data_IF_679866186046
#
_entry.id   IF_679866186046
#
_cell.length_a   1.000
_cell.length_b   1.000
_cell.length_c   1.000
_cell.angle_alpha   90.00
_cell.angle_beta   90.00
_cell.angle_gamma   90.00
#
_symmetry.space_group_name_H-M   'P 1'
#
loop_
_entity.id
_entity.type
_entity.pdbx_description
1 polymer ?
#
# COMPACT_ATOMS: atom_id res chain seq x y z
N UNK A 1 4.78 4.78 -25.68
CA UNK A 1 5.89 5.06 -25.25
C UNK A 1 5.41 5.16 -23.19
N UNK A 2 4.84 4.67 -22.66
CA UNK A 2 3.96 5.38 -21.58
C UNK A 2 4.55 3.88 -20.44
N UNK A 3 4.40 2.87 -20.78
CA UNK A 3 4.61 1.63 -20.37
C UNK A 3 5.77 1.47 -20.10
N UNK A 4 7.02 1.71 -20.46
CA UNK A 4 8.50 2.34 -20.35
C UNK A 4 8.94 3.04 -18.94
N UNK A 5 8.54 3.74 -19.09
CA UNK A 5 8.04 4.48 -17.90
C UNK A 5 8.04 4.16 -16.60
N UNK A 6 6.60 4.04 -16.82
CA UNK A 6 5.74 3.77 -15.51
C UNK A 6 6.61 2.19 -14.85
N UNK A 7 6.86 1.46 -15.87
CA UNK A 7 7.98 0.36 -14.73
C UNK A 7 9.40 0.54 -14.64
N UNK A 8 9.77 1.60 -15.25
CA UNK A 8 11.29 1.92 -14.63
C UNK A 8 11.06 2.73 -13.58
N UNK A 9 10.03 3.45 -13.20
CA UNK A 9 9.47 3.88 -11.87
C UNK A 9 8.94 3.56 -11.17
N UNK A 10 8.47 1.87 -11.07
CA UNK A 10 8.39 0.84 -10.32
C UNK A 10 9.84 -0.33 -9.66
N UNK A 11 10.33 -0.17 -11.04
CA UNK A 11 12.29 -0.36 -10.69
C UNK A 11 12.61 0.46 -9.89
N UNK A 12 12.61 1.64 -10.43
CA UNK A 12 13.33 2.59 -9.12
C UNK A 12 12.87 2.94 -7.72
N UNK A 13 11.41 2.18 -7.87
CA UNK A 13 11.29 2.47 -6.20
C UNK A 13 11.14 1.29 -5.89
N UNK A 14 11.18 0.09 -6.11
CA UNK A 14 11.33 -1.38 -5.46
C UNK A 14 12.85 -1.31 -4.63
N UNK A 15 13.87 -0.88 -5.00
CA UNK A 15 15.28 -0.67 -4.17
C UNK A 15 15.33 0.47 -3.40
N UNK A 16 14.39 1.22 -3.23
CA UNK A 16 14.30 2.63 -2.23
C UNK A 16 13.00 2.33 -0.91
N UNK A 17 12.07 1.72 -1.43
CA UNK A 17 11.46 0.60 -0.62
C UNK A 17 12.27 -0.80 0.60
N UNK A 18 13.87 -1.08 0.18
CA UNK A 18 14.25 -1.68 1.19
C UNK A 18 13.84 -3.34 -0.29
N UNK A 19 13.65 -3.62 -1.36
CA UNK A 19 13.55 -4.79 -1.90
C UNK A 19 12.39 -5.50 -1.65
N UNK A 20 12.40 -6.48 -2.34
CA UNK A 20 10.86 -7.31 -2.27
C UNK A 20 10.78 -8.12 -1.01
N UNK A 21 12.03 -8.37 -0.15
CA UNK A 21 12.27 -8.71 1.06
C UNK A 21 11.57 -7.86 2.18
N UNK A 22 11.96 -6.55 1.79
CA UNK A 22 11.62 -5.60 3.04
C UNK A 22 9.75 -5.79 2.50
N UNK A 23 8.56 -5.70 1.63
CA UNK A 23 7.25 -5.55 1.76
C UNK A 23 6.71 -6.92 1.82
N UNK A 24 5.80 -6.49 2.87
CA UNK A 24 5.11 -7.22 3.18
C UNK A 24 3.54 -7.58 2.47
N UNK A 25 3.09 -6.40 2.61
CA UNK A 25 1.66 -6.40 1.53
C UNK A 25 1.83 -5.19 0.50
N UNK A 26 1.25 -5.29 -0.78
CA UNK A 26 1.14 -4.01 -1.89
C UNK A 26 -0.39 -3.56 -1.42
N UNK A 27 -0.88 -1.97 -1.59
CA UNK A 27 -2.54 -2.12 -2.16
C UNK A 27 -2.15 -1.03 -2.80
N UNK A 28 -3.25 -0.05 -2.99
CA UNK A 28 -3.13 1.52 -3.85
C UNK A 28 -4.83 1.51 -3.84
N UNK A 29 -4.85 2.87 -3.59
CA UNK A 29 -6.28 3.41 -3.93
C UNK A 29 -5.83 4.47 -5.19
N UNK A 30 -7.01 5.71 -5.50
CA UNK A 30 -6.86 6.63 -6.36
C UNK A 30 -5.43 7.00 -6.83
N UNK A 31 -4.62 7.46 -5.81
CA UNK A 31 -3.90 8.69 -5.35
C UNK A 31 -2.95 8.15 -5.21
N UNK A 32 -2.70 7.10 -3.95
CA UNK A 32 -1.74 6.75 -3.05
C UNK A 32 -1.35 5.17 -3.09
N UNK A 33 -0.40 5.24 -3.23
CA UNK A 33 0.32 3.74 -2.96
C UNK A 33 0.46 3.31 -1.41
N UNK A 34 -0.35 2.16 -0.65
CA UNK A 34 -0.03 1.60 0.62
C UNK A 34 0.74 0.32 0.55
N UNK A 35 1.98 0.22 1.62
CA UNK A 35 3.14 -0.13 1.46
C UNK A 35 3.26 -1.32 3.05
N UNK A 36 2.51 -2.23 3.38
CA UNK A 36 3.64 -2.94 4.34
C UNK A 36 4.76 -3.24 4.03
N UNK A 37 5.32 -2.38 5.56
CA UNK A 37 7.24 -2.82 5.50
C UNK A 37 7.37 -3.36 6.52
N UNK A 38 8.40 -4.10 6.61
CA UNK A 38 8.97 -4.52 7.48
C UNK A 38 9.72 -3.89 8.52
N UNK A 39 11.04 -3.29 8.22
CA UNK A 39 12.25 -2.12 7.91
C UNK A 39 11.81 -1.10 7.48
N UNK A 40 11.06 -0.33 8.25
CA UNK A 40 11.41 1.25 7.89
C UNK A 40 12.43 2.29 7.27
N UNK A 41 13.83 1.71 8.42
CA UNK A 41 15.41 1.89 8.32
C UNK A 41 15.76 1.71 6.98
N UNK A 42 15.33 0.56 6.34
CA UNK A 42 16.12 0.33 4.99
C UNK A 42 15.32 1.45 3.93
N UNK A 43 13.91 1.95 4.25
CA UNK A 43 12.95 2.90 3.03
C UNK A 43 13.68 4.43 3.14
N UNK A 44 13.93 4.79 1.83
CA UNK A 44 15.00 5.89 1.34
C UNK A 44 13.69 6.80 1.34
N UNK A 45 13.01 7.41 1.90
CA UNK A 45 11.72 8.63 1.79
C UNK A 45 12.44 9.74 0.82
N UNK A 46 13.57 10.46 1.08
CA UNK A 46 14.16 11.12 0.55
C UNK A 46 14.63 11.24 -0.49
N UNK A 47 15.01 9.86 -0.99
CA UNK A 47 14.98 9.25 -2.72
C UNK A 47 13.78 9.06 -3.25
N UNK A 48 12.76 8.81 -2.44
CA UNK A 48 11.89 8.70 -3.21
C UNK A 48 10.64 9.99 -3.45
N UNK A 49 10.78 10.95 -2.26
CA UNK A 49 10.59 12.38 -2.67
C UNK A 49 10.99 12.86 -4.01
N UNK A 50 12.13 12.82 -4.49
CA UNK A 50 13.04 13.15 -5.37
C UNK A 50 12.51 12.23 -7.01
N UNK A 51 11.56 11.81 -6.73
CA UNK A 51 11.40 11.01 -8.05
C UNK A 51 10.01 12.27 -8.64
N UNK A 52 10.33 12.43 -9.82
CA UNK A 52 8.77 13.24 -10.48
C UNK A 52 7.70 12.37 -10.57
N UNK A 53 7.78 11.12 -10.05
CA UNK A 53 6.61 10.64 -9.85
C UNK A 53 6.24 10.63 -8.57
N UNK A 54 6.80 10.92 -7.40
CA UNK A 54 5.73 11.12 -6.13
C UNK A 54 5.91 12.90 -5.67
N UNK A 55 5.01 12.86 -5.17
CA UNK A 55 4.56 13.79 -4.51
C UNK A 55 4.86 13.99 -3.08
N UNK A 56 5.00 12.90 -2.58
CA UNK A 56 5.46 12.83 -1.25
C UNK A 56 5.44 11.13 -0.61
N UNK A 57 5.51 10.74 0.83
CA UNK A 57 5.84 9.89 1.32
C UNK A 57 4.86 10.72 2.95
N UNK A 58 3.74 9.23 3.08
CA UNK A 58 2.88 9.64 4.37
C UNK A 58 3.21 8.44 5.32
N UNK A 59 4.02 8.75 6.30
CA UNK A 59 3.75 7.87 7.46
C UNK A 59 2.77 7.44 8.37
N UNK A 60 1.87 6.80 8.26
CA UNK A 60 0.52 6.68 9.58
C UNK A 60 0.55 5.56 10.21
N UNK A 61 -0.01 4.81 10.01
CA UNK A 61 -0.41 3.31 9.84
C UNK A 61 0.28 2.06 9.32
N UNK A 62 0.45 2.70 8.28
CA UNK A 62 1.37 1.74 7.33
C UNK A 62 1.81 2.79 6.21
N UNK A 63 2.75 2.40 5.41
CA UNK A 63 3.73 3.36 4.57
C UNK A 63 3.28 3.36 3.34
N UNK A 64 2.80 5.38 2.97
CA UNK A 64 2.19 5.34 1.80
C UNK A 64 2.63 6.18 1.21
N UNK A 65 3.03 6.04 -0.43
CA UNK A 65 3.68 6.48 -1.65
C UNK A 65 2.42 7.39 -2.20
N UNK A 66 2.16 8.92 -2.16
CA UNK A 66 1.76 9.62 -2.69
C UNK A 66 2.27 9.97 -4.45
N UNK A 67 1.92 9.21 -5.12
CA UNK A 67 2.29 9.43 -6.79
C UNK A 67 1.52 10.25 -7.87
N UNK A 68 0.28 10.95 -6.75
CA UNK A 68 -0.36 11.54 -7.78
C UNK A 68 -1.81 10.77 -8.83
N UNK A 69 -2.37 11.27 -9.09
CA UNK A 69 -3.89 10.78 -10.17
C UNK A 69 -3.16 10.21 -11.20
N UNK A 70 -3.53 8.86 -11.95
CA UNK A 70 -3.08 8.59 -12.75
C UNK A 70 -1.80 7.57 -12.65
N UNK A 71 -0.80 7.91 -12.40
CA UNK A 71 0.47 7.35 -12.20
C UNK A 71 0.30 5.81 -11.52
N UNK A 72 -0.35 6.28 -9.94
CA UNK A 72 -0.46 5.27 -9.13
C UNK A 72 -1.30 3.86 -9.75
N UNK A 73 -2.59 4.09 -11.02
CA UNK A 73 -3.12 2.85 -11.64
C UNK A 73 -2.18 2.37 -12.44
N UNK A 74 -0.66 2.77 -12.92
CA UNK A 74 -0.13 2.02 -14.11
C UNK A 74 0.66 1.85 -13.57
N UNK A 75 2.13 1.94 -12.47
CA UNK A 75 2.55 1.63 -11.74
C UNK A 75 2.44 0.66 -10.55
N UNK A 76 1.50 0.63 -10.24
CA UNK A 76 1.15 -0.55 -9.22
C UNK A 76 1.41 -1.70 -10.16
N UNK A 77 0.71 -2.40 -10.67
CA UNK A 77 0.99 -3.24 -11.53
C UNK A 77 1.61 -3.74 -12.07
N UNK A 78 3.07 -2.64 -12.62
CA UNK A 78 3.95 -3.04 -12.73
C UNK A 78 4.90 -3.09 -11.71
N UNK A 79 4.70 -2.53 -10.16
CA UNK A 79 5.49 -3.06 -9.44
C UNK A 79 5.10 -4.17 -8.59
N UNK A 80 4.02 -4.84 -8.80
CA UNK A 80 3.50 -6.11 -8.52
C UNK A 80 4.26 -7.35 -9.03
N UNK A 81 4.20 -7.11 -10.14
CA UNK A 81 5.03 -7.79 -11.61
C UNK A 81 6.38 -7.80 -10.59
N UNK A 82 7.15 -6.49 -10.70
CA UNK A 82 8.90 -6.72 -10.33
C UNK A 82 8.56 -7.24 -8.79
N UNK A 83 8.19 -7.38 -8.25
CA UNK A 83 8.13 -8.07 -6.75
C UNK A 83 7.82 -9.06 -6.83
N UNK A 84 7.08 -9.81 -7.44
CA UNK A 84 6.65 -11.61 -8.28
C UNK A 84 8.76 -11.65 -8.73
N UNK A 85 8.69 -10.94 -9.55
CA UNK A 85 9.92 -11.32 -10.31
C UNK A 85 10.97 -11.13 -9.36
N UNK A 86 11.63 -10.49 -8.70
CA UNK A 86 12.87 -10.38 -7.42
C UNK A 86 12.54 -11.48 -6.57
N UNK A 87 10.79 -11.50 -5.97
CA UNK A 87 11.03 -12.92 -5.30
C UNK A 87 10.98 -14.22 -5.63
N UNK A 88 10.79 -14.28 -7.12
CA UNK A 88 11.24 -15.50 -7.70
C UNK A 88 12.55 -16.02 -8.14
N UNK A 89 13.47 -15.79 -7.53
CA UNK A 89 14.57 -15.92 -7.10
C UNK A 89 15.33 -15.88 -5.96
N UNK A 90 14.64 -17.00 -5.05
CA UNK A 90 15.61 -18.23 -4.96
C UNK A 90 14.38 -19.56 -5.36
N UNK A 91 15.25 -20.52 -5.24
CA UNK A 91 14.99 -21.56 -5.93
C UNK A 91 13.72 -22.35 -4.81
N UNK A 92 12.48 -22.21 -4.94
CA UNK A 92 11.55 -23.08 -4.51
C UNK A 92 9.86 -22.85 -4.30
N UNK A 93 9.15 -23.46 -5.66
CA UNK A 93 8.10 -23.75 -5.68
C UNK A 93 6.78 -22.76 -5.07
N UNK A 94 6.14 -22.47 -6.22
CA UNK A 94 4.59 -21.83 -6.23
C UNK A 94 3.71 -22.48 -5.39
N UNK A 95 2.72 -21.64 -4.39
CA UNK A 95 1.37 -21.85 -4.39
C UNK A 95 0.48 -20.40 -3.36
N UNK A 96 0.18 -19.55 -4.28
CA UNK A 96 -1.06 -19.32 -3.84
C UNK A 96 -1.81 -18.88 -5.04
N UNK A 97 -2.33 -19.97 -5.27
CA UNK A 97 -3.62 -20.37 -6.49
C UNK A 97 -4.71 -19.74 -6.05
N UNK A 98 -5.31 -18.48 -7.29
CA UNK A 98 -6.30 -18.24 -6.98
C UNK A 98 -7.32 -19.33 -7.08
N UNK A 99 -8.62 -19.64 -5.88
CA UNK A 99 -9.36 -20.60 -6.83
C UNK A 99 -10.38 -20.00 -7.70
N UNK A 100 -10.23 -19.73 -8.64
CA UNK A 100 -11.21 -19.02 -10.17
C UNK A 100 -11.27 -20.62 -10.69
N UNK A 101 -12.31 -21.39 -10.17
CA UNK A 101 -12.71 -22.21 -10.79
C UNK A 101 -13.45 -22.54 -12.26
N UNK A 102 -12.23 -22.19 -13.46
CA UNK A 102 -12.86 -22.85 -14.41
C UNK A 102 -12.16 -24.26 -14.58
N UNK A 103 -12.49 -25.54 -15.02
CA UNK A 103 -13.08 -26.05 -16.06
C UNK A 103 -13.48 -27.18 -16.74
N UNK A 104 -14.95 -27.41 -17.01
CA UNK A 104 -15.55 -28.80 -17.82
C UNK A 104 -16.19 -29.44 -17.21
N UNK A 105 -17.54 -28.63 -17.52
CA UNK A 105 -18.59 -30.04 -17.89
C UNK A 105 -19.57 -29.59 -19.21
N UNK A 106 -19.15 -30.62 -19.89
CA UNK A 106 -19.71 -30.74 -21.22
C UNK A 106 -20.80 -31.88 -21.33
N UNK A 107 -21.64 -31.21 -21.53
CA UNK A 107 -22.91 -32.05 -22.07
C UNK A 107 -23.55 -33.00 -21.40
N UNK A 108 -24.66 -32.85 -20.49
CA UNK A 108 -26.01 -33.05 -21.29
C UNK A 108 -27.01 -32.55 -20.82
N UNK A 109 -27.85 -31.10 -21.19
CA UNK A 109 -29.22 -30.81 -21.04
C UNK A 109 -30.11 -31.07 -19.44
N UNK A 110 -31.30 -30.43 -19.55
CA UNK A 110 -32.05 -28.70 -20.06
C UNK A 110 -33.07 -28.31 -18.26
N UNK A 111 -33.06 -27.17 -18.25
CA UNK A 111 -33.78 -26.29 -18.19
C UNK A 111 -34.35 -26.04 -16.77
N UNK A 112 -33.81 -24.77 -16.41
CA UNK A 112 -34.19 -23.42 -15.81
C UNK A 112 -34.61 -23.36 -14.28
N UNK A 113 -34.65 -22.58 -13.45
CA UNK A 113 -33.59 -21.52 -13.13
C UNK A 113 -33.66 -21.07 -11.38
N UNK A 114 -32.64 -20.35 -11.13
CA UNK A 114 -32.81 -19.77 -10.36
C UNK A 114 -32.56 -20.36 -8.99
N UNK A 115 -31.79 -21.12 -8.33
CA UNK A 115 -30.32 -20.82 -7.65
C UNK A 115 -30.66 -19.67 -6.94
N UNK A 116 -30.80 -20.18 -5.44
CA UNK A 116 -30.50 -19.22 -4.31
C UNK A 116 -29.00 -18.61 -3.66
N UNK A 117 -29.67 -17.56 -3.20
CA UNK A 117 -28.16 -16.86 -2.99
C UNK A 117 -27.32 -17.50 -1.96
N UNK A 118 -25.74 -17.23 -2.61
CA UNK A 118 -25.30 -18.06 -1.59
C UNK A 118 -25.03 -16.75 -0.07
N UNK A 119 -24.90 -17.73 0.93
CA UNK A 119 -24.40 -16.99 2.01
C UNK A 119 -22.98 -16.25 2.33
N UNK A 120 -23.60 -14.80 2.85
CA UNK A 120 -22.10 -14.55 4.39
C UNK A 120 -21.03 -14.31 3.38
N UNK A 121 -21.13 -13.13 3.41
CA UNK A 121 -19.59 -11.53 3.67
C UNK A 121 -18.97 -11.86 4.97
N UNK A 122 -17.60 -12.19 5.41
CA UNK A 122 -17.47 -11.96 6.43
C UNK A 122 -17.05 -10.57 6.42
N UNK A 123 -18.57 -9.66 6.98
CA UNK A 123 -18.13 -8.60 7.43
C UNK A 123 -17.28 -8.38 8.57
N UNK A 124 -15.79 -8.01 8.15
CA UNK A 124 -15.23 -7.25 8.81
C UNK A 124 -15.64 -6.30 9.11
N UNK A 125 -15.65 -6.07 10.90
CA UNK A 125 -16.17 -5.01 11.53
C UNK A 125 -15.15 -4.07 11.01
N UNK A 126 -15.01 -2.81 10.68
CA UNK A 126 -13.91 -1.38 10.72
C UNK A 126 -13.52 -1.51 12.29
N UNK A 127 -12.23 -1.24 12.13
CA UNK A 127 -11.48 -1.19 13.74
C UNK A 127 -12.33 0.28 14.41
N UNK A 128 -12.41 0.38 15.85
CA UNK A 128 -12.64 1.14 16.35
C UNK A 128 -11.85 2.71 15.89
N UNK A 129 -12.25 3.84 15.53
CA UNK A 129 -11.53 4.75 15.41
C UNK A 129 -11.36 5.44 16.53
N UNK A 130 -9.81 5.36 16.68
CA UNK A 130 -8.95 5.65 18.34
C UNK A 130 -9.32 7.71 18.04
N UNK A 131 -9.64 7.83 18.88
CA UNK A 131 -9.47 9.37 19.26
C UNK A 131 -8.25 9.96 18.93
N UNK A 132 -8.29 11.10 18.15
CA UNK A 132 -6.91 11.88 18.05
C UNK A 132 -6.18 12.26 18.96
N UNK A 133 -4.91 11.93 19.12
CA UNK A 133 -3.76 12.30 20.16
C UNK A 133 -4.32 13.51 20.65
N UNK A 134 -3.98 13.67 21.71
CA UNK A 134 -4.35 14.92 22.39
C UNK A 134 -3.12 16.25 21.74
N UNK A 135 -3.88 17.26 21.69
CA UNK A 135 -3.05 18.58 21.18
C UNK A 135 -1.50 18.47 22.23
N UNK A 136 -0.27 19.03 21.86
CA UNK A 136 0.73 19.45 22.75
C UNK A 136 0.23 20.16 23.91
N UNK A 137 0.10 20.07 24.83
CA UNK A 137 -0.46 21.39 25.58
C UNK A 137 0.72 22.53 25.46
N UNK A 138 0.51 23.55 25.26
CA UNK A 138 1.48 24.71 24.91
C UNK A 138 2.26 24.71 26.40
N UNK A 139 3.60 25.08 26.03
CA UNK A 139 4.84 24.83 27.52
C UNK A 139 3.96 26.26 28.79
N UNK A 140 3.82 26.20 29.43
CA UNK A 140 3.83 27.20 30.47
C UNK A 140 4.79 28.89 30.22
N UNK A 141 4.04 29.48 30.20
CA UNK A 141 4.61 30.97 29.87
C UNK A 141 5.72 31.05 30.84
N UNK A 142 6.75 31.83 31.00
CA UNK A 142 7.65 32.35 31.83
C UNK A 142 6.99 33.21 32.69
N UNK A 143 7.15 32.75 34.14
CA UNK A 143 6.25 33.85 34.84
C UNK A 143 6.97 34.91 34.95
N UNK A 144 6.42 36.25 34.52
CA UNK A 144 6.66 37.56 35.11
C UNK A 144 7.61 37.78 36.26
N UNK A 145 8.64 38.38 36.26
CA UNK A 145 9.51 38.63 37.79
C UNK A 145 8.62 40.05 38.00
N UNK A 146 7.70 39.89 39.38
CA UNK A 146 7.38 40.80 40.38
C UNK A 146 7.88 41.66 40.20
N UNK A 147 8.00 43.27 39.92
CA UNK A 147 8.58 44.79 40.28
C UNK A 147 7.83 44.45 41.42
N UNK A 148 9.45 45.63 42.37
CA UNK A 148 9.01 45.56 43.57
C UNK A 148 8.69 47.51 43.87
N UNK A 149 7.47 47.77 44.57
CA UNK A 149 7.00 49.33 44.40
C UNK A 149 8.18 49.70 44.90
N UNK A 150 8.25 51.16 44.55
CA UNK A 150 9.48 52.57 44.76
C UNK A 150 8.38 53.55 44.39
#
# INVERSE_FOLDING_TARGET
>A
MTEDKNRATAAALLPLVGGADNVTSVAHCMTRLRLGVRDRTLVQDDALKALPAVLGVVEDDTYQIVLGPGVVARVTPEFERLLSEADATPETTPRSDTPQEQITLRNRCRKKEDSGPPAAAPHHPPPPRQPPPPHPTAPPAPSAPLAPPT
#
